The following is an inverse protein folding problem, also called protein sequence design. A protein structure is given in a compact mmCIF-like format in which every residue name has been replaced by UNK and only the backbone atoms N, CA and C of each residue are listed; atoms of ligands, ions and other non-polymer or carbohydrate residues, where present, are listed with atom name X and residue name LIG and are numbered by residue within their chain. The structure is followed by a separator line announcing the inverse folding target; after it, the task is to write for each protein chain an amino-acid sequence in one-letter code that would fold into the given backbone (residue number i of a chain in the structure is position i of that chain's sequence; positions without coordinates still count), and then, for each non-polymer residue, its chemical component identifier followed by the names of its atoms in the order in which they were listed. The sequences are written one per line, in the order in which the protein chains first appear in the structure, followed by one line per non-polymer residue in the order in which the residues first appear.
data_IF_213134144368
#
_entry.id   IF_213134144368
#
_cell.length_a   1.000
_cell.length_b   1.000
_cell.length_c   1.000
_cell.angle_alpha   90.00
_cell.angle_beta   90.00
_cell.angle_gamma   90.00
#
_symmetry.space_group_name_H-M   'P 1'
#
loop_
_entity.id
_entity.type
_entity.pdbx_description
1 polymer ?
#
# COMPACT_ATOMS: atom_id res chain seq x y z
N UNK A 1 30.87 1.35 -4.06
CA UNK A 1 29.65 0.90 -4.35
C UNK A 1 28.44 1.96 -3.86
N UNK A 2 27.68 2.62 -4.92
CA UNK A 2 26.46 3.30 -4.63
C UNK A 2 25.71 3.59 -2.92
N UNK A 3 25.78 4.74 -2.41
CA UNK A 3 24.85 4.68 -0.98
C UNK A 3 23.64 3.75 -1.55
N UNK A 4 23.30 3.09 -0.67
CA UNK A 4 21.82 2.48 -0.66
C UNK A 4 20.45 3.69 -0.72
N UNK A 5 19.59 3.22 -1.52
CA UNK A 5 18.28 4.23 -1.60
C UNK A 5 17.54 3.71 -0.01
N UNK A 6 16.68 5.36 0.12
CA UNK A 6 16.46 5.76 1.56
C UNK A 6 14.98 5.92 0.70
N UNK A 7 14.03 4.93 1.43
CA UNK A 7 12.80 4.85 1.03
C UNK A 7 11.84 4.85 2.33
N UNK A 8 11.32 5.95 2.40
CA UNK A 8 10.20 5.90 3.39
C UNK A 8 8.66 5.18 3.05
N UNK A 9 8.17 4.09 4.01
CA UNK A 9 6.90 4.04 3.50
C UNK A 9 5.84 4.28 4.74
N UNK A 10 4.64 4.38 3.92
CA UNK A 10 3.70 5.04 4.89
C UNK A 10 2.59 3.88 4.27
N UNK A 11 1.78 2.84 5.55
CA UNK A 11 1.27 1.43 5.23
C UNK A 11 0.09 1.33 6.38
N UNK A 12 -0.48 0.77 5.94
CA UNK A 12 -1.57 0.32 7.36
C UNK A 12 -0.77 -0.31 8.29
N UNK A 13 -0.11 -1.20 8.22
CA UNK A 13 0.65 -1.80 9.11
C UNK A 13 1.72 -3.02 8.74
N UNK A 14 1.99 -3.67 9.64
CA UNK A 14 3.80 -4.64 9.93
C UNK A 14 3.36 -5.19 8.61
N UNK A 15 1.95 -6.36 8.06
CA UNK A 15 2.49 -7.33 6.57
C UNK A 15 2.42 -6.44 5.44
N UNK A 16 1.92 -5.36 5.55
CA UNK A 16 2.31 -4.36 4.22
C UNK A 16 3.91 -4.09 4.16
N UNK A 17 4.03 -3.44 5.56
CA UNK A 17 5.85 -3.62 5.65
C UNK A 17 6.18 -4.71 5.09
N UNK A 18 6.09 -5.70 5.46
CA UNK A 18 7.17 -7.21 5.06
C UNK A 18 6.66 -7.64 3.72
N UNK A 19 5.87 -7.29 3.18
CA UNK A 19 5.06 -7.92 1.45
C UNK A 19 5.82 -6.30 0.41
N UNK A 20 5.57 -5.26 0.94
CA UNK A 20 6.35 -3.90 0.31
C UNK A 20 7.57 -4.10 0.27
N UNK A 21 8.44 -4.42 1.22
CA UNK A 21 9.81 -4.79 1.61
C UNK A 21 10.30 -5.52 0.45
N UNK A 22 9.76 -7.10 0.46
CA UNK A 22 9.66 -8.24 -0.79
C UNK A 22 10.10 -7.96 -1.69
N UNK A 23 8.79 -6.99 -2.52
CA UNK A 23 8.75 -6.92 -3.72
C UNK A 23 9.62 -5.92 -3.98
N UNK A 24 10.07 -4.78 -3.21
CA UNK A 24 10.86 -3.84 -3.77
C UNK A 24 12.48 -4.46 -3.59
N UNK A 25 12.95 -5.42 -2.68
CA UNK A 25 14.14 -6.39 -2.70
C UNK A 25 14.05 -6.94 -4.76
N UNK A 26 13.02 -7.59 -5.09
CA UNK A 26 12.87 -7.94 -6.44
C UNK A 26 13.04 -6.97 -7.36
N UNK A 27 12.06 -5.99 -7.35
CA UNK A 27 12.33 -4.85 -8.45
C UNK A 27 13.34 -3.61 -8.22
N UNK A 28 13.99 -3.77 -7.07
CA UNK A 28 15.35 -2.91 -7.17
C UNK A 28 16.75 -3.91 -7.59
N UNK A 29 16.75 -4.59 -7.26
CA UNK A 29 17.94 -5.69 -7.54
C UNK A 29 18.90 -5.52 -9.15
N UNK A 30 20.27 -5.54 -8.86
CA UNK A 30 20.94 -5.72 -7.87
C UNK A 30 21.04 -4.26 -6.89
N UNK A 31 20.24 -3.84 -7.28
CA UNK A 31 20.41 -2.00 -5.87
C UNK A 31 19.98 -2.24 -4.76
N UNK A 32 21.37 -1.50 -3.62
CA UNK A 32 20.39 -2.08 -2.25
C UNK A 32 19.67 -0.99 -1.61
N UNK A 33 18.45 -0.74 -0.85
CA UNK A 33 17.93 -0.04 -0.53
C UNK A 33 18.02 0.18 1.25
N UNK A 34 17.48 0.95 1.78
CA UNK A 34 16.74 1.25 3.28
C UNK A 34 15.12 1.21 3.32
N UNK A 35 14.63 0.69 3.76
CA UNK A 35 13.05 0.95 4.05
C UNK A 35 12.74 1.18 5.46
N UNK A 36 12.26 2.70 5.46
CA UNK A 36 11.55 3.11 6.69
C UNK A 36 10.22 3.23 6.55
N UNK A 37 9.95 2.49 7.28
CA UNK A 37 8.29 2.79 7.86
C UNK A 37 7.92 3.54 8.62
N UNK A 38 7.24 5.37 8.18
CA UNK A 38 6.99 5.80 8.90
C UNK A 38 5.91 5.98 9.17
N UNK A 39 4.87 5.29 8.56
CA UNK A 39 3.43 4.80 9.16
C UNK A 39 3.14 3.67 9.38
N UNK A 40 2.53 2.68 10.07
CA UNK A 40 2.65 3.45 11.52
C UNK A 40 3.55 3.75 12.29
N UNK A 41 3.91 4.42 13.17
CA UNK A 41 5.08 4.93 13.96
C UNK A 41 5.49 3.69 15.09
N UNK A 42 6.91 3.40 14.88
CA UNK A 42 7.48 2.43 15.23
C UNK A 42 7.41 2.34 17.06
N UNK A 43 7.49 3.81 17.32
CA UNK A 43 7.34 4.51 19.14
C UNK A 43 6.02 5.38 19.01
N UNK A 44 5.07 5.11 20.18
CA UNK A 44 3.97 6.32 20.06
C UNK A 44 3.11 5.85 18.83
N UNK A 45 2.30 4.98 18.58
CA UNK A 45 1.65 5.33 17.15
C UNK A 45 0.10 5.65 17.23
N UNK A 46 0.46 7.27 17.91
CA UNK A 46 -0.47 8.06 17.55
C UNK A 46 -1.72 8.10 16.57
N UNK A 47 -1.12 8.08 15.20
CA UNK A 47 -1.86 7.98 14.44
C UNK A 47 -2.61 6.58 14.11
N UNK A 48 -2.06 5.78 14.85
CA UNK A 48 -2.78 4.24 14.58
C UNK A 48 -2.38 3.01 13.90
N UNK A 49 -2.99 1.94 13.19
CA UNK A 49 -2.67 1.92 12.18
C UNK A 49 -3.95 1.33 11.41
N UNK A 50 -3.89 0.31 10.12
CA UNK A 50 -4.73 0.26 9.34
C UNK A 50 -5.02 1.64 8.57
N UNK A 51 -5.83 1.60 7.55
CA UNK A 51 -6.27 2.62 6.82
C UNK A 51 -6.16 4.09 7.46
N UNK A 52 -6.76 4.05 8.44
CA UNK A 52 -7.28 5.01 9.35
C UNK A 52 -6.03 5.81 10.00
N UNK A 53 -4.87 5.47 9.84
CA UNK A 53 -3.61 5.71 10.14
C UNK A 53 -2.82 6.13 8.62
N UNK A 54 -2.90 5.64 7.98
CA UNK A 54 -2.58 6.45 6.05
C UNK A 54 -3.12 7.66 5.93
N UNK A 55 -4.73 7.49 6.70
CA UNK A 55 -5.17 8.84 6.03
C UNK A 55 -5.32 9.94 7.27
N UNK A 56 -4.75 9.68 8.10
CA UNK A 56 -4.39 10.78 9.57
C UNK A 56 -3.08 11.77 8.82
N UNK A 57 -1.94 10.48 8.29
CA UNK A 57 -0.74 10.32 8.09
C UNK A 57 -1.33 11.77 6.70
N UNK A 58 -1.72 11.48 5.84
CA UNK A 58 -1.80 11.60 4.47
C UNK A 58 -2.81 13.41 5.29
N UNK A 59 -3.87 13.58 6.29
CA UNK A 59 -3.90 14.73 6.20
C UNK A 59 -3.04 15.73 7.26
N UNK A 60 -1.81 15.14 7.88
CA UNK A 60 -1.14 15.97 8.31
C UNK A 60 -0.14 16.24 7.27
N UNK A 61 0.39 15.21 6.41
CA UNK A 61 1.47 15.82 4.99
C UNK A 61 0.12 17.35 4.38
N UNK A 62 -0.99 16.82 4.30
CA UNK A 62 -1.94 18.27 3.48
C UNK A 62 -1.95 19.55 4.88
N UNK A 63 -1.38 19.33 5.71
CA UNK A 63 -1.75 20.55 6.61
C UNK A 63 -0.27 20.67 6.55
N UNK A 64 1.17 20.50 6.57
CA UNK A 64 2.48 21.15 6.38
C UNK A 64 2.14 21.58 5.10
N UNK A 65 1.65 21.54 4.32
CA UNK A 65 1.83 22.09 2.52
C UNK A 65 1.01 23.18 2.74
N UNK A 66 -0.19 23.60 3.51
CA UNK A 66 -1.30 24.71 3.59
C UNK A 66 -0.04 25.69 3.91
N UNK A 67 -0.31 26.91 3.35
CA UNK A 67 -1.25 27.40 2.18
C UNK A 67 -1.07 27.51 0.80
N UNK A 68 -0.03 27.16 0.31
CA UNK A 68 0.45 27.26 -1.15
C UNK A 68 0.33 25.69 -1.86
N UNK A 69 0.13 24.23 -1.38
CA UNK A 69 0.29 23.28 -1.43
C UNK A 69 1.99 23.08 -1.50
N UNK A 70 2.60 21.88 -2.37
CA UNK A 70 3.32 21.46 -3.00
C UNK A 70 3.59 19.40 -3.54
N UNK A 71 4.82 19.36 -3.76
CA UNK A 71 4.91 18.06 -3.50
C UNK A 71 4.90 16.97 -2.09
N UNK A 72 4.72 16.17 -1.88
CA UNK A 72 4.61 15.12 -0.67
C UNK A 72 6.33 15.51 -0.58
N UNK A 73 6.70 14.81 -1.58
CA UNK A 73 8.63 14.93 -1.08
C UNK A 73 9.67 15.98 -1.49
N UNK A 74 8.63 17.31 -1.26
CA UNK A 74 9.60 18.15 -0.72
C UNK A 74 9.13 18.57 0.46
N UNK A 75 8.18 18.09 1.22
CA UNK A 75 8.37 18.05 2.77
C UNK A 75 9.64 18.14 3.45
N UNK A 76 10.05 19.02 4.21
CA UNK A 76 11.22 19.12 4.58
C UNK A 76 11.71 17.66 5.70
N UNK A 77 10.61 17.07 6.67
CA UNK A 77 10.25 16.36 7.44
C UNK A 77 10.94 14.63 6.49
N UNK A 78 10.79 14.70 5.06
CA UNK A 78 10.87 13.74 4.00
C UNK A 78 12.46 13.68 3.26
N UNK A 79 13.12 15.38 3.73
CA UNK A 79 14.36 15.54 2.99
C UNK A 79 15.24 14.91 2.87
N UNK A 80 15.44 13.34 3.75
CA UNK A 80 16.21 12.94 4.27
C UNK A 80 16.28 10.76 3.12
N UNK A 81 15.28 11.17 2.60
CA UNK A 81 15.02 9.94 1.85
C UNK A 81 15.17 10.09 0.04
N UNK A 82 14.94 9.42 -0.43
CA UNK A 82 15.26 9.10 -2.39
C UNK A 82 13.91 9.40 -2.57
N UNK A 83 12.46 8.41 -1.86
CA UNK A 83 11.52 7.96 -2.50
C UNK A 83 10.57 7.98 -1.66
N UNK A 84 9.42 7.96 -1.18
CA UNK A 84 8.22 7.71 -0.53
C UNK A 84 7.36 7.00 -1.30
N UNK A 85 6.88 5.71 -0.42
CA UNK A 85 5.50 4.94 -0.97
C UNK A 85 4.53 4.57 0.07
N UNK A 86 3.35 4.61 -0.60
CA UNK A 86 1.74 5.43 0.26
C UNK A 86 1.39 4.12 -0.21
N UNK A 87 0.69 2.99 0.55
CA UNK A 87 0.19 1.79 0.39
C UNK A 87 -0.92 2.08 1.47
N UNK A 88 -2.20 1.28 0.48
CA UNK A 88 -3.33 1.64 0.92
C UNK A 88 -4.37 0.55 0.44
N UNK A 89 -4.62 -0.93 1.14
CA UNK A 89 -5.33 -1.75 0.56
C UNK A 89 -6.81 -1.24 -0.47
N UNK A 90 -6.86 -1.88 -1.44
CA UNK A 90 -8.28 -2.12 -2.11
C UNK A 90 -9.47 -1.95 -1.91
N UNK A 91 -9.56 -3.04 -0.51
CA UNK A 91 -10.69 -3.09 0.16
C UNK A 91 -10.95 -2.11 1.21
N UNK A 92 -10.37 -0.68 1.46
CA UNK A 92 -10.97 0.50 2.15
C UNK A 92 -11.69 1.22 1.12
N UNK A 93 -11.86 0.82 -0.16
CA UNK A 93 -13.15 1.04 -0.72
C UNK A 93 -14.65 0.84 -0.28
N UNK A 94 -14.53 -0.43 0.25
CA UNK A 94 -15.80 -0.91 0.91
C UNK A 94 -15.80 -0.27 2.50
N UNK A 95 -15.35 0.43 2.54
CA UNK A 95 -15.52 1.10 4.35
C UNK A 95 -16.21 2.40 4.05
N UNK A 96 -16.51 2.84 5.35
CA UNK A 96 -16.81 4.15 5.44
C UNK A 96 -16.09 4.68 6.98
N UNK A 97 -15.79 6.16 6.67
CA UNK A 97 -15.05 7.18 7.51
C UNK A 97 -15.69 7.04 9.15
N UNK A 98 -17.48 6.37 9.25
CA UNK A 98 -17.50 6.34 10.07
C UNK A 98 -17.43 5.06 10.80
N UNK A 99 -16.75 4.17 10.37
CA UNK A 99 -15.80 3.28 10.77
C UNK A 99 -14.60 3.60 11.81
N UNK A 100 -13.79 4.49 11.94
CA UNK A 100 -12.73 5.23 12.77
C UNK A 100 -13.67 5.99 13.66
N UNK A 101 -12.29 5.99 14.69
CA UNK A 101 -13.22 6.63 15.86
C UNK A 101 -13.70 8.18 15.88
N UNK A 102 -14.18 8.59 16.79
CA UNK A 102 -14.42 10.42 16.61
C UNK A 102 -13.05 10.96 16.45
N UNK A 103 -12.96 12.29 14.97
CA UNK A 103 -13.98 12.81 14.89
C UNK A 103 -14.69 12.74 13.82
N UNK A 104 -14.38 11.70 12.97
CA UNK A 104 -14.82 10.99 11.62
C UNK A 104 -16.52 11.04 11.56
N UNK A 105 -17.12 11.98 11.12
CA UNK A 105 -18.26 12.07 10.86
C UNK A 105 -18.61 12.57 9.70
N UNK A 106 -19.60 12.61 8.77
CA UNK A 106 -20.33 12.91 6.95
C UNK A 106 -19.99 14.37 7.45
N UNK A 107 -20.28 15.35 7.96
CA UNK A 107 -20.17 16.10 8.44
C UNK A 107 -18.29 16.26 8.47
N UNK A 108 -17.59 16.00 9.37
CA UNK A 108 -15.98 16.65 9.07
C UNK A 108 -15.65 16.10 7.64
N UNK A 109 -16.17 14.71 7.28
CA UNK A 109 -15.12 14.11 5.91
C UNK A 109 -15.65 15.85 4.86
N UNK A 110 -16.89 15.79 4.80
CA UNK A 110 -17.27 16.90 3.94
C UNK A 110 -16.43 18.53 3.80
N UNK A 111 -16.24 18.74 5.48
CA UNK A 111 -15.43 20.20 5.70
C UNK A 111 -14.30 20.01 5.36
N UNK A 112 -13.42 18.48 5.32
CA UNK A 112 -12.28 18.66 4.69
C UNK A 112 -12.00 18.68 3.27
N UNK A 113 -12.93 18.52 2.58
CA UNK A 113 -13.01 18.69 0.82
C UNK A 113 -13.01 16.71 0.69
N UNK A 114 -12.95 15.57 1.57
CA UNK A 114 -12.35 14.83 1.14
C UNK A 114 -13.51 13.63 0.11
N UNK A 115 -13.50 12.67 -1.18
CA UNK A 115 -13.68 12.06 -1.44
C UNK A 115 -14.31 10.74 -0.46
N UNK A 116 -16.03 10.87 -1.11
CA UNK A 116 -16.64 9.84 -0.45
C UNK A 116 -15.85 8.22 -0.28
N UNK A 117 -16.35 7.78 1.29
CA UNK A 117 -16.20 6.17 1.30
C UNK A 117 -17.19 5.47 1.78
N UNK A 118 -18.06 4.88 1.32
CA UNK A 118 -17.46 3.58 0.19
C UNK A 118 -17.45 4.49 -1.42
N UNK A 119 -16.32 3.93 -1.59
CA UNK A 119 -16.13 4.39 -3.43
C UNK A 119 -16.79 3.01 -4.26
N UNK A 120 -16.61 3.69 -5.53
CA UNK A 120 -16.80 2.09 -6.87
C UNK A 120 -15.76 1.33 -6.54
N UNK A 121 -16.05 0.33 -6.53
CA UNK A 121 -14.80 -1.12 -6.76
C UNK A 121 -15.37 -1.79 -8.36
N UNK A 122 -13.85 -1.24 -8.63
CA UNK A 122 -13.75 -2.42 -10.17
C UNK A 122 -13.10 -3.65 -9.67
N UNK A 123 -13.52 -4.66 -11.13
CA UNK A 123 -12.98 -5.89 -11.63
C UNK A 123 -13.25 -6.14 -12.78
N UNK A 124 -11.80 -6.20 -13.20
CA UNK A 124 -10.70 -6.26 -13.15
C UNK A 124 -9.95 -4.90 -12.56
N UNK A 125 -9.10 -4.31 -11.25
CA UNK A 125 -8.94 -3.41 -10.94
C UNK A 125 -8.42 -1.80 -12.18
N UNK A 126 -8.89 -1.11 -11.80
CA UNK A 126 -8.71 0.04 -12.79
C UNK A 126 -6.99 0.53 -12.65
N UNK A 127 -6.55 0.87 -14.04
CA UNK A 127 -5.22 1.27 -13.57
C UNK A 127 -5.11 2.35 -12.89
N UNK A 128 -3.77 2.69 -12.34
CA UNK A 128 -3.46 4.50 -11.56
C UNK A 128 -2.90 5.20 -12.55
N UNK A 129 -3.85 6.70 -13.00
CA UNK A 129 -4.59 7.17 -11.53
C UNK A 129 -5.87 7.04 -11.40
N UNK A 130 -6.95 6.83 -13.02
CA UNK A 130 -8.43 7.20 -12.94
C UNK A 130 -8.74 6.34 -11.67
N UNK A 131 -7.91 5.18 -10.87
CA UNK A 131 -9.20 4.95 -9.59
C UNK A 131 -9.87 5.25 -8.98
N UNK A 132 -10.95 5.35 -8.40
CA UNK A 132 -11.24 5.87 -7.36
C UNK A 132 -11.23 5.94 -6.12
N UNK A 133 -10.24 4.64 -5.70
CA UNK A 133 -10.10 4.79 -4.45
C UNK A 133 -8.22 5.37 -4.18
N UNK A 134 -8.16 5.68 -5.26
CA UNK A 134 -6.72 7.00 -5.44
C UNK A 134 -6.92 7.96 -5.94
N UNK A 135 -8.33 8.49 -6.36
CA UNK A 135 -8.91 9.67 -6.28
C UNK A 135 -9.24 10.37 -4.36
N UNK A 136 -9.64 8.84 -3.94
CA UNK A 136 -10.02 9.32 -2.30
C UNK A 136 -8.56 9.29 -1.58
N UNK A 137 -7.43 8.31 -1.88
CA UNK A 137 -6.23 8.63 -1.19
C UNK A 137 -5.68 10.46 -1.76
N UNK A 138 -5.67 10.64 -2.84
CA UNK A 138 -5.46 11.93 -2.92
C UNK A 138 -6.06 13.09 -2.49
N UNK A 139 -7.39 12.85 -1.94
CA UNK A 139 -8.16 14.00 -1.57
C UNK A 139 -8.04 14.29 -0.07
N UNK A 140 -7.14 12.84 0.72
CA UNK A 140 -6.65 13.05 1.73
C UNK A 140 -5.49 13.68 1.68
N UNK A 141 -4.62 14.18 0.75
CA UNK A 141 -3.40 14.41 0.84
C UNK A 141 -3.59 15.92 0.19
N UNK A 142 -4.77 16.64 0.00
CA UNK A 142 -4.54 17.82 -0.92
C UNK A 142 -4.47 18.94 0.56
N UNK A 143 -3.80 19.82 0.16
CA UNK A 143 -3.15 20.23 -1.06
C UNK A 143 -2.18 19.70 -1.39
N UNK A 144 -1.42 18.68 -0.57
CA UNK A 144 0.06 17.78 -1.16
C UNK A 144 -0.34 17.40 -2.61
N UNK A 145 0.23 16.93 -3.26
CA UNK A 145 0.28 15.94 -4.38
C UNK A 145 1.77 15.03 -4.03
N UNK A 146 1.79 14.22 -4.80
CA UNK A 146 2.49 13.04 -4.92
C UNK A 146 3.30 13.77 -6.50
N UNK A 147 4.64 13.99 -6.37
CA UNK A 147 5.62 14.01 -7.32
C UNK A 147 5.77 12.93 -7.82
N UNK A 148 7.24 13.22 -8.56
CA UNK A 148 7.52 11.71 -9.11
C UNK A 148 8.68 10.69 -7.97
N UNK A 149 8.76 11.27 -6.69
CA UNK A 149 9.65 10.04 -6.40
C UNK A 149 8.70 10.19 -5.21
N UNK A 150 7.29 10.00 -5.58
CA UNK A 150 5.87 9.25 -4.29
C UNK A 150 5.15 8.08 -5.49
N UNK A 151 5.30 7.40 -4.62
CA UNK A 151 4.64 6.20 -5.29
C UNK A 151 3.49 5.69 -4.71
N UNK A 152 2.30 5.76 -5.58
CA UNK A 152 1.31 5.12 -4.74
C UNK A 152 1.34 3.57 -5.09
N UNK A 153 0.36 2.50 -4.10
CA UNK A 153 0.78 1.56 -3.92
C UNK A 153 -0.61 0.94 -3.19
N UNK A 154 -1.66 0.61 -4.77
CA UNK A 154 -2.65 0.24 -4.20
C UNK A 154 -2.72 -1.29 -4.64
N UNK A 155 -2.88 -2.34 -3.65
CA UNK A 155 -3.18 -3.65 -4.28
C UNK A 155 -4.16 -4.23 -4.42
N UNK A 156 -4.83 -5.36 -5.23
CA UNK A 156 -5.97 -5.26 -6.24
C UNK A 156 -7.04 -5.38 -4.98
N UNK A 157 -7.31 -6.10 -3.68
CA UNK A 157 -7.93 -6.05 -2.76
C UNK A 157 -7.24 -5.72 -1.54
N UNK A 158 -6.15 -6.41 -1.18
CA UNK A 158 -5.59 -6.25 -0.69
C UNK A 158 -4.05 -7.25 -0.76
N UNK A 159 -2.66 -6.93 0.35
CA UNK A 159 -1.95 -7.52 -0.21
C UNK A 159 -1.33 -8.98 -0.41
N UNK A 160 -3.03 -9.63 0.24
CA UNK A 160 -3.17 -10.89 0.24
C UNK A 160 -2.94 -11.39 -1.10
N UNK A 161 -3.56 -10.75 -1.88
CA UNK A 161 -3.54 -11.43 -3.30
C UNK A 161 -2.05 -11.60 -4.22
N UNK A 162 -1.42 -10.37 -3.42
CA UNK A 162 0.42 -10.93 -4.39
C UNK A 162 0.77 -12.16 -3.10
N UNK A 163 0.89 -12.33 -1.76
CA UNK A 163 0.63 -13.24 -1.53
C UNK A 163 0.17 -14.58 -2.00
N UNK A 164 -1.20 -14.73 -2.42
CA UNK A 164 -1.31 -15.84 -2.74
C UNK A 164 -0.90 -16.49 -4.29
N UNK A 165 -0.53 -14.95 -5.53
CA UNK A 165 0.18 -15.73 -6.07
C UNK A 165 1.58 -15.99 -6.12
N UNK A 166 2.27 -15.34 -4.96
CA UNK A 166 3.62 -16.33 -5.08
C UNK A 166 3.41 -17.78 -4.17
N UNK A 167 2.55 -17.61 -3.19
CA UNK A 167 2.92 -19.43 -2.72
C UNK A 167 1.62 -20.18 -3.72
N UNK A 168 0.56 -19.69 -3.68
CA UNK A 168 -0.16 -21.05 -4.83
C UNK A 168 0.73 -21.73 -5.59
N UNK A 169 0.31 -23.05 -5.93
CA UNK A 169 0.48 -23.77 -7.23
C UNK A 169 -0.30 -22.71 -8.19
N UNK A 170 0.43 -23.21 -9.72
CA UNK A 170 0.00 -22.95 -10.58
C UNK A 170 -1.72 -23.71 -10.85
N UNK A 171 -2.61 -22.70 -11.56
CA UNK A 171 -4.06 -24.15 -11.19
C UNK A 171 -4.88 -23.85 -10.08
N UNK A 172 -4.34 -23.55 -9.21
CA UNK A 172 -5.08 -23.19 -7.76
C UNK A 172 -6.05 -22.27 -7.86
N UNK A 173 -7.52 -22.78 -7.01
CA UNK A 173 -8.56 -22.36 -7.77
C UNK A 173 -8.84 -20.78 -6.86
N UNK A 174 -7.72 -20.23 -6.01
CA UNK A 174 -7.54 -18.83 -5.62
C UNK A 174 -6.86 -18.12 -6.40
N UNK A 175 -6.28 -18.67 -7.63
CA UNK A 175 -5.64 -17.95 -8.27
C UNK A 175 -6.93 -17.54 -9.55
N UNK A 176 -7.58 -17.70 -9.83
CA UNK A 176 -8.74 -17.47 -10.64
C UNK A 176 -9.37 -16.48 -10.20
N UNK A 177 -9.44 -15.27 -11.24
CA UNK A 177 -10.01 -13.69 -10.41
C UNK A 177 -8.89 -12.83 -9.47
N UNK A 178 -8.01 -13.55 -9.16
CA UNK A 178 -7.36 -13.04 -7.74
C UNK A 178 -7.71 -11.85 -7.30
N UNK A 179 -6.90 -10.80 -8.27
CA UNK A 179 -7.33 -9.16 -8.28
C UNK A 179 -8.65 -8.42 -7.79
N UNK A 180 -9.90 -9.53 -8.33
CA UNK A 180 -11.06 -9.59 -7.54
C UNK A 180 -11.65 -10.35 -6.08
N UNK A 181 -10.64 -10.88 -5.73
CA UNK A 181 -11.10 -11.68 -4.65
C UNK A 181 -10.97 -11.26 -3.44
N UNK A 182 -12.24 -10.53 -2.86
CA UNK A 182 -12.29 -9.87 -1.33
C UNK A 182 -11.67 -10.67 -0.07
N UNK A 183 -12.01 -11.65 -0.25
CA UNK A 183 -11.89 -13.32 0.79
C UNK A 183 -10.49 -13.26 0.33
N UNK A 184 -9.93 -13.06 -0.23
CA UNK A 184 -8.73 -14.14 -0.33
C UNK A 184 -7.38 -14.28 1.14
N UNK A 185 -7.68 -13.16 2.20
CA UNK A 185 -6.94 -13.34 3.04
C UNK A 185 -7.39 -14.39 3.90
N UNK A 186 -8.86 -14.10 3.96
CA UNK A 186 -9.97 -15.11 5.03
C UNK A 186 -9.52 -16.72 4.25
N UNK A 187 -9.30 -17.17 3.00
CA UNK A 187 -9.04 -18.11 2.35
C UNK A 187 -7.93 -18.63 2.24
N UNK A 188 -6.76 -18.02 2.22
CA UNK A 188 -5.45 -18.18 1.99
C UNK A 188 -5.08 -18.49 4.03
N UNK A 189 -6.11 -18.07 5.20
CA UNK A 189 -5.85 -18.29 6.48
C UNK A 189 -5.78 -19.67 6.49
N UNK A 190 -7.17 -20.61 6.07
CA UNK A 190 -7.63 -21.70 6.47
C UNK A 190 -6.91 -22.38 5.46
N UNK A 191 -6.31 -22.70 4.41
CA UNK A 191 -5.31 -23.67 3.67
C UNK A 191 -4.33 -24.37 4.42
N UNK A 192 -3.95 -25.57 3.76
CA UNK A 192 -2.94 -26.42 4.68
C UNK A 192 -1.10 -25.34 5.09
N UNK A 193 -0.90 -26.24 5.69
CA UNK A 193 0.26 -25.38 6.68
C UNK A 193 0.84 -24.50 5.48
N UNK A 194 1.45 -25.40 4.72
CA UNK A 194 2.63 -24.74 3.62
C UNK A 194 2.37 -23.83 2.45
N UNK A 195 0.84 -23.87 2.53
CA UNK A 195 0.15 -23.04 1.46
C UNK A 195 -0.61 -21.36 2.80
N UNK A 196 -0.95 -21.86 3.61
CA UNK A 196 -1.37 -21.00 4.79
C UNK A 196 -0.87 -20.02 4.58
N UNK A 197 -1.58 -18.80 4.81
CA UNK A 197 -0.62 -17.16 5.40
C UNK A 197 -1.38 -16.95 6.71
N UNK A 198 -0.89 -16.57 8.05
CA UNK A 198 -0.96 -16.49 9.31
C UNK A 198 -0.58 -14.94 9.48
N UNK A 199 -1.16 -13.80 9.17
CA UNK A 199 -0.81 -12.32 9.54
C UNK A 199 -0.28 -12.49 10.83
N UNK A 200 -0.98 -13.00 11.93
CA UNK A 200 -0.24 -12.67 13.35
C UNK A 200 0.97 -13.45 13.65
N UNK A 201 1.00 -14.30 12.88
CA UNK A 201 2.32 -15.45 13.41
C UNK A 201 3.38 -14.58 12.25
N UNK A 202 4.50 -14.02 13.02
CA UNK A 202 6.06 -12.92 12.22
C UNK A 202 6.00 -14.26 11.37
N UNK A 203 6.67 -15.39 11.40
CA UNK A 203 7.28 -16.11 10.51
C UNK A 203 6.35 -17.12 9.46
N UNK A 204 5.19 -16.99 9.83
CA UNK A 204 4.12 -17.42 8.32
C UNK A 204 3.99 -16.10 8.15
N UNK A 205 4.37 -14.78 7.84
CA UNK A 205 4.16 -13.59 7.36
C UNK A 205 5.74 -13.64 6.65
N UNK A 206 6.49 -13.63 7.25
CA UNK A 206 7.45 -13.30 6.57
C UNK A 206 8.18 -14.35 5.77
N UNK A 207 7.37 -15.36 6.10
CA UNK A 207 7.57 -16.77 4.94
C UNK A 207 6.84 -16.45 3.59
N UNK A 208 5.64 -15.74 3.54
CA UNK A 208 4.94 -15.06 2.74
C UNK A 208 5.38 -13.76 1.94
N UNK A 209 6.18 -13.35 2.57
CA UNK A 209 6.93 -11.98 2.07
C UNK A 209 8.10 -12.57 1.32
N UNK A 210 8.55 -13.54 1.46
CA UNK A 210 10.02 -14.19 0.95
C UNK A 210 9.30 -14.66 -0.25
N UNK A 211 8.08 -14.84 -0.45
CA UNK A 211 7.61 -16.17 -1.67
C UNK A 211 7.68 -14.70 -2.45
N UNK A 212 7.08 -14.03 -2.23
CA UNK A 212 6.54 -12.66 -2.47
C UNK A 212 8.18 -12.13 -3.55
N UNK A 213 8.89 -11.72 -2.86
CA UNK A 213 10.26 -11.52 -3.24
C UNK A 213 11.16 -12.19 -4.70
N UNK A 214 10.82 -13.87 -3.93
CA UNK A 214 11.13 -15.10 -4.87
C UNK A 214 10.76 -15.10 -6.21
N UNK A 215 9.45 -14.85 -5.88
CA UNK A 215 8.43 -14.81 -7.52
C UNK A 215 7.91 -13.87 -7.87
N UNK A 216 8.49 -12.41 -7.34
CA UNK A 216 7.87 -11.96 -8.07
C UNK A 216 7.26 -11.41 -9.33
N UNK A 217 8.13 -12.07 -10.74
CA UNK A 217 8.19 -12.03 -11.77
C UNK A 217 7.00 -12.79 -12.72
N UNK A 218 6.49 -14.35 -11.28
CA UNK A 218 5.55 -14.76 -11.91
C UNK A 218 4.36 -13.77 -11.56
N UNK A 219 4.33 -13.13 -9.77
CA UNK A 219 3.38 -12.26 -9.65
C UNK A 219 2.83 -11.30 -10.69
N UNK A 220 3.90 -10.29 -11.27
CA UNK A 220 3.27 -9.61 -11.96
C UNK A 220 3.05 -9.89 -13.33
N UNK A 221 3.29 -11.47 -14.20
CA UNK A 221 1.88 -12.07 -14.87
C UNK A 221 0.35 -12.26 -14.55
N UNK A 222 -0.30 -12.44 -12.69
CA UNK A 222 -1.15 -12.89 -12.31
C UNK A 222 -1.96 -11.62 -11.32
N UNK A 223 -1.49 -10.25 -11.58
CA UNK A 223 -1.89 -9.53 -10.62
C UNK A 223 -0.94 -8.03 -11.62
N UNK A 224 -1.87 -7.19 -12.15
CA UNK A 224 -1.92 -5.99 -13.07
C UNK A 224 -1.40 -5.04 -12.38
N UNK A 225 -2.15 -4.99 -10.76
CA UNK A 225 -1.46 -3.70 -9.62
C UNK A 225 -0.26 -4.13 -9.50
N UNK A 226 0.33 -5.26 -9.34
CA UNK A 226 1.77 -6.27 -8.82
C UNK A 226 2.75 -5.07 -10.23
N UNK A 227 2.57 -5.30 -11.39
CA UNK A 227 3.08 -4.82 -12.59
C UNK A 227 3.06 -3.48 -12.89
N UNK A 228 1.90 -2.91 -12.30
CA UNK A 228 1.54 -1.27 -11.81
C UNK A 228 2.67 -0.94 -11.16
N UNK A 229 2.42 -1.20 -10.21
CA UNK A 229 3.75 -0.75 -8.64
C UNK A 229 5.14 -0.81 -9.24
N UNK A 230 5.30 -2.31 -9.76
CA UNK A 230 6.78 -2.45 -10.64
C UNK A 230 7.16 -1.39 -11.49
N UNK A 231 6.34 -1.07 -12.36
CA UNK A 231 7.14 0.16 -13.07
C UNK A 231 6.82 1.47 -12.76
N UNK A 232 5.65 1.54 -11.75
CA UNK A 232 5.93 3.06 -10.73
C UNK A 232 7.49 3.08 -10.32
N UNK A 233 7.50 2.50 -9.56
CA UNK A 233 8.71 1.83 -8.65
C UNK A 233 10.59 2.23 -9.58
N UNK A 234 10.33 1.55 -10.79
CA UNK A 234 11.56 2.12 -11.50
C UNK A 234 11.23 2.92 -12.50
N UNK A 235 10.44 3.63 -12.54
CA UNK A 235 10.06 5.06 -13.07
C UNK A 235 10.48 6.24 -11.72
N UNK A 236 10.64 5.67 -10.05
CA UNK A 236 10.57 6.75 -9.37
C UNK A 236 12.51 6.70 -9.16
N UNK A 237 12.87 5.38 -9.27
CA UNK A 237 14.50 4.70 -8.89
C UNK A 237 14.84 4.27 -10.09
N UNK A 238 15.25 5.04 -10.82
CA UNK A 238 16.00 4.87 -12.13
C UNK A 238 18.06 4.09 -11.93
#
# INVERSE_FOLDING_TARGET
MSSPLRIALIAEGKTELDVIHAALKSILAPRTFVLNQLQPEATRPDMGTGWGGVLKWCKQQAARCRPNGGLVEDDPTLSTFDGIVIQLDADVATFSYANLRPPYTNASVTAEGWQPLPCPTHCPPALLPPDDLNAVLQSWLDPAIPGAKTVVCIPAMNTGAWQAAAKLPAGHALLASLECNPTIEAQMSVLPLNQRVNKKDRKSRLAAANAVATRWGDLTTLCSRALAFEQAILVAFP
#
